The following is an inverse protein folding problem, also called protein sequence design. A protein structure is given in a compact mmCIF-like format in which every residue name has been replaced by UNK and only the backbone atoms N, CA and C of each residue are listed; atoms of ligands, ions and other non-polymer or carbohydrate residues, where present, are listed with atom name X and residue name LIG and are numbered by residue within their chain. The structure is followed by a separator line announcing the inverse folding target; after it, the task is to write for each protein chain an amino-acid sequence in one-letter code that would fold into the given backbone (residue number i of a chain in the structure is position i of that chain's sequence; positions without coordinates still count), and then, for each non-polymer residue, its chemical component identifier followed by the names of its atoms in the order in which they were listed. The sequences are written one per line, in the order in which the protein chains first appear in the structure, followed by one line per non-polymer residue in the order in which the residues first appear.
data_IF_758203461741
#
_entry.id   IF_758203461741
#
_cell.length_a   1.000
_cell.length_b   1.000
_cell.length_c   1.000
_cell.angle_alpha   90.00
_cell.angle_beta   90.00
_cell.angle_gamma   90.00
#
_symmetry.space_group_name_H-M   'P 1'
#
loop_
_entity.id
_entity.type
_entity.pdbx_description
1 polymer ?
#
# COMPACT_ATOMS: atom_id res chain seq x y z
N UNK A 1 34.04 25.45 46.07
CA UNK A 1 34.90 25.53 44.71
C UNK A 1 33.93 25.34 43.76
N UNK A 2 33.14 26.59 43.37
CA UNK A 2 31.88 26.03 42.21
C UNK A 2 32.28 27.19 41.01
N UNK A 3 32.46 26.22 39.85
CA UNK A 3 32.54 26.99 38.88
C UNK A 3 30.92 27.33 38.22
N UNK A 4 30.61 28.41 37.75
CA UNK A 4 29.49 28.58 36.96
C UNK A 4 29.90 29.25 35.75
N UNK A 5 29.74 28.60 34.81
CA UNK A 5 29.73 28.72 33.43
C UNK A 5 28.76 29.76 32.56
N UNK A 6 28.71 31.50 32.27
CA UNK A 6 27.79 32.42 31.80
C UNK A 6 27.92 31.79 30.68
N UNK A 7 26.11 31.56 30.10
CA UNK A 7 26.02 32.03 28.97
C UNK A 7 25.58 32.90 28.62
N UNK A 8 25.99 33.98 27.43
CA UNK A 8 25.76 34.80 26.72
C UNK A 8 24.40 34.86 25.87
N UNK A 9 23.27 35.14 25.85
CA UNK A 9 22.31 35.12 24.59
C UNK A 9 22.60 36.49 23.99
N UNK A 10 22.47 36.42 22.74
CA UNK A 10 22.22 37.83 21.63
C UNK A 10 20.88 38.27 22.18
N UNK A 11 20.64 39.63 23.11
CA UNK A 11 19.41 40.73 22.47
C UNK A 11 20.03 41.25 21.29
N UNK A 12 18.96 40.99 20.19
CA UNK A 12 18.36 42.02 19.18
C UNK A 12 16.95 42.71 19.53
N UNK A 13 17.54 43.81 19.69
CA UNK A 13 16.27 44.26 20.15
C UNK A 13 16.18 45.49 19.43
N UNK A 14 16.40 46.55 18.22
CA UNK A 14 16.07 47.51 17.66
C UNK A 14 15.07 47.74 17.02
N UNK A 15 14.17 48.34 18.18
CA UNK A 15 12.82 49.31 17.62
C UNK A 15 13.46 50.75 16.82
N UNK A 16 13.16 50.71 16.17
CA UNK A 16 13.08 52.26 15.32
C UNK A 16 12.83 52.21 14.28
N UNK A 17 11.48 52.76 13.35
CA UNK A 17 11.18 53.55 12.70
C UNK A 17 9.83 53.51 13.42
N UNK A 18 9.44 54.77 14.16
CA UNK A 18 7.94 55.44 14.33
C UNK A 18 7.46 56.48 13.64
N UNK A 19 6.57 56.66 12.85
CA UNK A 19 6.04 58.01 12.12
C UNK A 19 6.56 58.39 11.08
N UNK A 20 5.78 57.64 9.70
CA UNK A 20 5.23 59.04 9.03
C UNK A 20 3.80 58.50 8.43
N UNK A 21 3.08 59.57 8.84
CA UNK A 21 1.38 59.04 8.71
C UNK A 21 1.60 60.07 7.02
N UNK A 22 1.18 59.05 6.02
CA UNK A 22 0.58 59.94 4.83
C UNK A 22 -0.24 58.42 4.35
N UNK A 23 -1.84 58.65 4.02
CA UNK A 23 -2.36 57.79 3.76
C UNK A 23 -1.83 56.80 2.58
N UNK A 24 -1.78 55.80 2.81
CA UNK A 24 -1.84 54.58 1.13
C UNK A 24 -2.35 53.38 2.03
N UNK A 25 -2.88 52.21 1.35
CA UNK A 25 -3.20 51.19 2.08
C UNK A 25 -2.46 50.36 1.84
N UNK A 26 -1.57 49.47 2.85
CA UNK A 26 -0.52 48.30 2.92
C UNK A 26 -1.05 46.90 2.08
N UNK A 27 -1.64 47.05 1.12
CA UNK A 27 -2.15 46.48 0.06
C UNK A 27 -0.75 45.56 -0.64
N UNK A 28 0.37 45.77 -0.76
CA UNK A 28 1.04 45.74 -1.94
C UNK A 28 2.05 44.97 -1.96
N UNK A 29 2.19 44.03 -0.54
CA UNK A 29 3.11 42.93 -0.41
C UNK A 29 2.64 41.60 -0.07
N UNK A 30 1.54 41.04 -0.27
CA UNK A 30 0.60 39.70 -0.30
C UNK A 30 2.00 39.12 -1.52
N UNK A 31 2.59 39.38 -2.28
CA UNK A 31 3.07 38.66 -3.86
C UNK A 31 4.06 37.81 -3.11
N UNK A 32 5.21 39.07 -2.69
CA UNK A 32 6.89 38.44 -2.26
C UNK A 32 6.67 37.34 -1.80
N UNK A 33 5.95 37.07 -0.20
CA UNK A 33 6.16 35.99 0.52
C UNK A 33 5.41 34.99 -0.11
N UNK A 34 4.41 34.74 -1.21
CA UNK A 34 3.85 34.05 -1.40
C UNK A 34 4.83 32.80 -2.40
N UNK A 35 5.54 33.88 -3.77
CA UNK A 35 6.67 33.37 -4.29
C UNK A 35 7.78 32.82 -3.71
N UNK A 36 8.08 33.36 -2.34
CA UNK A 36 8.70 32.87 -1.69
C UNK A 36 8.56 31.36 -1.03
N UNK A 37 7.83 31.43 -0.56
CA UNK A 37 7.10 30.05 -0.63
C UNK A 37 7.00 29.37 -1.34
N UNK A 38 6.41 29.31 -2.18
CA UNK A 38 6.56 28.27 -3.53
C UNK A 38 7.81 27.92 -4.47
N UNK A 39 8.62 28.88 -4.00
CA UNK A 39 9.88 28.63 -4.32
C UNK A 39 10.56 27.69 -3.49
N UNK A 40 10.30 27.83 -2.01
CA UNK A 40 11.03 27.48 -0.83
C UNK A 40 10.36 25.65 -0.88
N UNK A 41 8.85 25.94 -1.15
CA UNK A 41 8.58 24.41 -1.26
C UNK A 41 8.91 23.83 -2.67
N UNK A 42 8.79 24.35 -3.94
CA UNK A 42 9.69 24.07 -5.47
C UNK A 42 10.90 23.02 -5.15
N UNK A 43 12.00 24.49 -4.40
CA UNK A 43 13.26 23.95 -3.88
C UNK A 43 13.24 22.61 -2.97
N UNK A 44 12.51 22.61 -1.50
CA UNK A 44 12.41 21.69 -0.86
C UNK A 44 11.98 19.96 -1.71
N UNK A 45 11.05 20.49 -2.08
CA UNK A 45 10.62 19.24 -3.31
C UNK A 45 11.94 18.48 -4.09
N UNK A 46 12.82 19.73 -5.20
CA UNK A 46 13.31 19.28 -5.70
C UNK A 46 14.72 18.70 -4.91
N UNK A 47 15.30 19.20 -3.97
CA UNK A 47 16.01 18.26 -2.90
C UNK A 47 15.66 17.77 -2.28
N UNK A 48 14.61 17.55 -2.02
CA UNK A 48 13.80 16.40 -1.40
C UNK A 48 14.06 14.78 -2.15
N UNK A 49 13.63 15.16 -3.73
CA UNK A 49 13.91 13.85 -4.39
C UNK A 49 15.12 13.92 -4.95
N UNK A 50 16.25 14.98 -5.23
CA UNK A 50 17.51 14.71 -5.38
C UNK A 50 18.19 13.83 -3.79
N UNK A 51 18.06 14.69 -2.77
CA UNK A 51 18.83 13.33 -2.05
C UNK A 51 18.05 12.21 -1.49
N UNK A 52 16.55 12.00 -1.73
CA UNK A 52 15.56 10.63 -2.02
C UNK A 52 16.49 9.81 -2.93
N UNK A 53 17.03 10.03 -4.65
CA UNK A 53 17.85 9.30 -5.61
C UNK A 53 19.04 8.73 -4.85
N UNK A 54 19.95 9.93 -4.09
CA UNK A 54 21.07 10.03 -3.45
C UNK A 54 20.95 9.15 -1.99
N UNK A 55 19.87 9.59 -1.45
CA UNK A 55 20.02 8.09 -0.74
C UNK A 55 19.63 6.63 -1.26
N UNK A 56 18.67 6.38 -2.06
CA UNK A 56 18.47 5.48 -2.80
C UNK A 56 19.78 4.55 -3.41
N UNK A 57 20.30 5.32 -4.08
CA UNK A 57 21.84 5.26 -4.70
C UNK A 57 22.87 4.80 -3.57
N UNK A 58 22.87 5.26 -2.48
CA UNK A 58 23.60 4.68 -1.25
C UNK A 58 22.85 3.57 -0.49
N UNK A 59 21.83 2.96 -0.81
CA UNK A 59 21.12 1.96 -0.14
C UNK A 59 20.70 2.53 1.19
N UNK A 60 20.14 3.72 1.63
CA UNK A 60 19.82 4.31 2.20
C UNK A 60 18.49 4.41 1.81
N UNK A 61 17.28 4.10 3.23
CA UNK A 61 15.76 4.33 3.20
C UNK A 61 15.38 2.99 3.17
N UNK A 62 13.75 3.41 3.26
CA UNK A 62 13.28 1.99 3.31
C UNK A 62 13.13 1.16 2.33
N UNK A 63 12.97 1.49 1.28
CA UNK A 63 13.00 0.29 -0.40
C UNK A 63 14.29 -0.39 -0.36
N UNK A 64 15.46 0.28 0.15
CA UNK A 64 16.94 -0.40 -0.06
C UNK A 64 17.03 -2.00 0.93
N UNK A 65 16.59 -1.45 2.23
CA UNK A 65 16.52 -1.99 3.20
C UNK A 65 15.02 -3.42 2.78
N UNK A 66 14.03 -3.05 2.28
CA UNK A 66 13.03 -4.31 2.00
C UNK A 66 13.47 -4.71 1.05
N UNK A 67 14.25 -4.62 0.14
CA UNK A 67 14.77 -5.38 -1.29
C UNK A 67 15.85 -6.37 -0.41
N UNK A 68 16.79 -6.00 0.15
CA UNK A 68 17.73 -6.33 1.17
C UNK A 68 17.37 -7.94 2.11
N UNK A 69 16.20 -7.70 2.49
CA UNK A 69 14.88 -8.60 3.31
C UNK A 69 14.34 -9.73 2.44
N UNK A 70 13.76 -9.08 0.97
CA UNK A 70 13.58 -9.83 -0.07
C UNK A 70 14.39 -10.78 -1.00
N UNK A 71 15.59 -10.01 -0.93
CA UNK A 71 16.84 -10.68 -1.30
C UNK A 71 16.92 -12.23 -0.85
N UNK A 72 17.20 -12.07 0.48
CA UNK A 72 17.06 -12.90 1.35
C UNK A 72 16.23 -14.31 1.22
N UNK A 73 14.97 -13.72 0.79
CA UNK A 73 13.62 -15.02 0.68
C UNK A 73 14.13 -15.65 -0.56
N UNK A 74 14.74 -14.66 -1.68
CA UNK A 74 14.68 -14.91 -3.20
C UNK A 74 15.92 -16.21 -3.75
N UNK A 75 16.83 -15.14 -3.08
CA UNK A 75 17.72 -16.33 -3.16
C UNK A 75 18.08 -17.70 -3.24
N UNK A 76 19.31 -18.53 -3.25
CA UNK A 76 19.72 -19.73 -3.51
C UNK A 76 19.21 -20.88 -1.66
N UNK A 77 18.37 -21.47 -1.63
CA UNK A 77 18.36 -21.75 -0.17
C UNK A 77 16.99 -21.23 0.16
N UNK A 78 16.07 -20.68 -0.69
CA UNK A 78 14.96 -19.84 0.05
C UNK A 78 13.62 -20.60 1.02
N UNK A 79 13.36 -22.18 0.18
CA UNK A 79 12.42 -22.86 1.18
C UNK A 79 13.29 -23.40 2.34
N UNK A 80 14.87 -23.41 2.75
CA UNK A 80 14.90 -23.63 3.63
C UNK A 80 15.10 -22.73 4.85
N UNK A 81 15.36 -21.36 4.27
CA UNK A 81 15.14 -20.20 5.08
C UNK A 81 13.83 -19.73 5.60
N UNK A 82 12.81 -19.73 5.02
CA UNK A 82 11.64 -19.81 4.95
C UNK A 82 11.52 -21.09 6.73
N UNK A 83 11.75 -21.86 6.52
CA UNK A 83 11.14 -23.73 7.21
C UNK A 83 11.97 -23.08 8.24
N UNK A 84 13.44 -22.59 8.39
CA UNK A 84 14.25 -22.19 9.56
C UNK A 84 13.31 -21.01 10.38
N UNK A 85 13.11 -20.01 9.84
CA UNK A 85 12.48 -19.11 10.19
C UNK A 85 11.27 -19.07 10.84
N UNK A 86 10.62 -19.77 10.38
CA UNK A 86 9.19 -20.41 10.83
C UNK A 86 9.26 -21.39 12.21
N UNK A 87 10.87 -22.26 12.30
CA UNK A 87 10.78 -22.93 13.63
C UNK A 87 11.72 -22.41 14.34
N UNK A 88 12.17 -21.01 14.39
CA UNK A 88 13.21 -20.52 14.92
C UNK A 88 12.57 -20.25 16.41
N UNK A 89 12.51 -20.21 17.76
CA UNK A 89 11.58 -20.07 18.57
C UNK A 89 12.13 -18.80 18.98
N UNK A 90 10.80 -18.34 19.27
CA UNK A 90 10.62 -16.54 19.90
C UNK A 90 11.17 -16.01 20.55
N UNK A 91 11.64 -17.10 21.42
CA UNK A 91 12.61 -16.84 23.16
C UNK A 91 14.26 -16.86 22.61
N UNK A 92 14.68 -17.30 21.62
CA UNK A 92 15.93 -17.82 21.15
C UNK A 92 16.67 -16.54 20.35
N UNK A 93 15.94 -15.43 19.65
CA UNK A 93 15.93 -13.99 19.18
C UNK A 93 16.42 -13.71 20.26
N UNK A 94 15.98 -13.16 21.72
CA UNK A 94 16.55 -12.50 22.50
C UNK A 94 17.93 -12.67 23.08
N UNK A 95 18.60 -14.09 22.99
CA UNK A 95 19.35 -15.09 23.09
C UNK A 95 20.34 -15.30 22.25
N UNK A 96 20.04 -15.25 21.36
CA UNK A 96 21.30 -15.07 19.98
C UNK A 96 22.00 -14.14 20.14
N UNK A 97 21.47 -12.92 20.76
CA UNK A 97 22.50 -11.54 20.93
C UNK A 97 23.58 -11.69 22.25
N UNK A 98 23.41 -12.48 22.96
CA UNK A 98 24.18 -12.25 24.01
C UNK A 98 24.63 -13.56 23.78
N UNK A 99 24.69 -14.44 23.03
CA UNK A 99 25.93 -15.45 22.99
C UNK A 99 26.67 -15.74 21.48
N UNK A 100 27.58 -14.78 20.89
CA UNK A 100 28.42 -14.84 19.92
C UNK A 100 28.84 -15.38 19.50
N UNK A 101 28.65 -16.74 19.39
CA UNK A 101 29.83 -18.04 19.27
C UNK A 101 29.18 -19.20 18.42
N UNK A 102 27.64 -19.13 17.84
CA UNK A 102 27.19 -20.18 16.73
C UNK A 102 25.85 -19.08 16.06
N UNK A 103 25.62 -18.20 16.03
CA UNK A 103 24.64 -17.66 15.42
C UNK A 103 24.78 -17.83 13.62
N UNK A 104 24.16 -18.00 12.86
CA UNK A 104 24.05 -18.35 11.42
C UNK A 104 24.29 -16.25 11.26
N UNK A 105 25.13 -16.14 10.43
CA UNK A 105 25.52 -14.43 10.07
C UNK A 105 24.38 -13.90 9.36
N UNK A 106 23.70 -14.65 8.69
CA UNK A 106 22.38 -14.59 8.03
C UNK A 106 21.12 -13.61 8.74
N UNK A 107 21.13 -14.62 9.63
CA UNK A 107 19.42 -14.28 10.65
C UNK A 107 20.09 -12.85 11.28
N UNK A 108 21.52 -12.62 11.72
CA UNK A 108 22.10 -11.41 12.37
C UNK A 108 21.53 -10.35 11.24
N UNK A 109 22.16 -10.23 10.20
CA UNK A 109 21.83 -9.38 9.02
C UNK A 109 20.34 -9.16 9.03
N UNK A 110 19.43 -10.51 8.86
CA UNK A 110 18.00 -10.16 8.80
C UNK A 110 17.44 -9.46 10.19
N UNK A 111 18.05 -9.61 11.61
CA UNK A 111 17.25 -8.49 12.66
C UNK A 111 18.08 -7.31 12.48
N UNK A 112 19.38 -7.24 12.03
CA UNK A 112 19.61 -5.97 11.54
C UNK A 112 18.88 -5.16 10.37
N UNK A 113 18.49 -5.40 9.55
CA UNK A 113 17.82 -5.20 8.26
C UNK A 113 16.32 -4.42 8.79
N UNK A 114 15.41 -5.81 9.56
CA UNK A 114 14.58 -5.28 10.24
C UNK A 114 14.28 -4.05 11.32
N UNK A 115 15.51 -4.52 11.65
CA UNK A 115 15.47 -3.14 13.32
C UNK A 115 15.94 -1.95 12.26
N UNK A 116 16.60 -1.47 11.80
CA UNK A 116 16.66 -0.67 10.55
C UNK A 116 15.52 -0.49 9.93
N UNK A 117 14.83 -1.14 9.09
CA UNK A 117 13.13 -0.65 8.60
C UNK A 117 12.37 -0.23 9.63
N UNK A 118 12.03 -0.94 10.81
CA UNK A 118 11.24 -0.41 11.90
C UNK A 118 12.05 1.15 12.93
N UNK A 119 13.16 1.49 12.06
CA UNK A 119 13.57 2.58 12.58
C UNK A 119 13.04 3.65 12.04
N UNK A 120 12.39 3.32 10.33
CA UNK A 120 12.17 4.82 9.61
C UNK A 120 10.19 4.53 10.12
N UNK A 121 9.86 4.18 10.90
CA UNK A 121 8.68 4.46 11.33
C UNK A 121 8.50 5.25 12.15
N UNK A 122 9.06 5.57 12.73
CA UNK A 122 9.55 6.30 14.08
C UNK A 122 9.48 7.87 13.21
N UNK A 123 8.63 8.74 14.44
CA UNK A 123 7.89 10.32 14.20
C UNK A 123 9.22 10.98 13.66
N UNK A 124 10.55 10.16 14.42
CA UNK A 124 11.50 11.43 13.80
C UNK A 124 12.18 11.39 12.31
N UNK A 125 11.42 10.61 11.20
CA UNK A 125 11.39 10.49 10.02
C UNK A 125 10.37 11.61 9.49
N UNK A 126 9.97 11.93 8.00
CA UNK A 126 9.84 12.50 7.55
C UNK A 126 8.10 11.47 7.36
N UNK A 127 6.96 12.01 7.29
CA UNK A 127 5.88 11.44 6.55
C UNK A 127 5.58 9.87 5.65
N UNK A 128 5.67 10.62 4.73
CA UNK A 128 6.76 9.95 3.42
C UNK A 128 7.44 8.57 4.11
N UNK A 129 8.40 9.00 4.28
CA UNK A 129 9.48 7.64 4.81
C UNK A 129 8.99 7.05 5.94
N UNK A 130 8.12 7.18 6.70
CA UNK A 130 7.25 6.92 7.64
C UNK A 130 6.04 5.50 7.10
N UNK A 131 5.28 6.25 6.19
CA UNK A 131 4.56 5.47 5.42
C UNK A 131 5.06 4.13 4.27
N UNK A 132 6.38 4.67 3.76
CA UNK A 132 7.04 3.55 2.58
C UNK A 132 7.59 2.90 3.71
N UNK A 133 8.20 3.01 4.97
CA UNK A 133 8.61 2.21 5.57
C UNK A 133 7.32 0.79 6.16
N UNK A 134 6.29 1.61 6.84
CA UNK A 134 5.30 0.64 7.21
C UNK A 134 4.77 -0.51 6.23
N UNK A 135 4.20 0.47 4.87
CA UNK A 135 4.00 -0.08 3.88
C UNK A 135 5.28 -1.74 3.54
N UNK A 136 6.04 -0.82 3.51
CA UNK A 136 7.27 -2.31 3.13
C UNK A 136 7.08 -3.03 4.51
N UNK A 137 6.57 -2.93 5.83
CA UNK A 137 6.65 -4.00 7.10
C UNK A 137 5.37 -4.84 6.75
N UNK A 138 4.41 -4.45 6.57
CA UNK A 138 3.16 -5.12 6.36
C UNK A 138 3.27 -6.30 4.89
N UNK A 139 3.94 -5.38 4.08
CA UNK A 139 4.16 -6.37 2.76
C UNK A 139 4.48 -7.63 2.90
N UNK A 140 6.53 -7.34 3.76
CA UNK A 140 7.33 -8.66 4.33
C UNK A 140 6.57 -9.64 5.23
N UNK A 141 5.97 -9.13 6.00
CA UNK A 141 5.25 -10.13 6.95
C UNK A 141 4.08 -10.74 6.42
N UNK A 142 3.36 -10.71 5.12
CA UNK A 142 2.30 -10.85 4.51
C UNK A 142 2.89 -12.22 3.49
N UNK A 143 3.78 -11.45 3.16
CA UNK A 143 5.11 -11.99 2.05
C UNK A 143 5.53 -13.55 3.01
N UNK A 144 6.12 -13.47 3.81
CA UNK A 144 7.15 -13.98 4.30
C UNK A 144 6.64 -14.47 5.96
N UNK A 145 5.74 -15.40 5.79
CA UNK A 145 5.54 -15.89 7.33
C UNK A 145 6.63 -16.11 8.15
N UNK A 146 5.96 -16.08 9.41
CA UNK A 146 7.31 -15.94 10.66
C UNK A 146 8.34 -14.63 10.60
N UNK A 147 8.04 -13.83 9.57
CA UNK A 147 9.22 -12.68 9.67
C UNK A 147 8.79 -11.56 10.33
N UNK A 148 7.55 -11.76 11.02
CA UNK A 148 6.71 -10.78 11.76
C UNK A 148 7.47 -11.01 13.51
N UNK A 149 8.28 -12.09 13.56
CA UNK A 149 9.14 -12.32 14.71
C UNK A 149 10.52 -11.18 15.03
N UNK A 150 11.07 -11.03 13.81
CA UNK A 150 12.01 -10.40 13.55
C UNK A 150 12.03 -8.96 13.92
N UNK A 151 10.93 -8.15 13.83
CA UNK A 151 10.17 -6.86 13.99
C UNK A 151 9.76 -6.57 15.03
N UNK A 152 9.19 -7.73 15.82
CA UNK A 152 8.50 -7.44 17.54
C UNK A 152 10.16 -7.91 17.75
N UNK A 153 11.31 -7.83 17.43
CA UNK A 153 12.12 -8.56 18.85
C UNK A 153 13.63 -7.35 18.22
N UNK A 154 13.01 -6.70 17.68
CA UNK A 154 13.91 -5.43 16.95
C UNK A 154 13.59 -4.45 18.24
N UNK A 155 15.56 -4.35 18.80
CA UNK A 155 15.74 -3.21 18.35
C UNK A 155 14.93 -1.37 19.27
N UNK A 156 14.34 -0.79 18.43
CA UNK A 156 13.67 0.04 18.57
C UNK A 156 12.20 -0.43 19.11
N UNK A 157 11.36 -1.32 18.83
CA UNK A 157 10.41 -2.05 19.43
C UNK A 157 10.48 -2.40 20.82
N UNK A 158 11.26 -2.80 21.21
CA UNK A 158 11.41 -3.42 22.79
C UNK A 158 11.96 -2.30 23.52
N UNK A 159 12.71 -1.36 23.21
CA UNK A 159 13.53 -0.25 24.30
C UNK A 159 12.35 0.51 24.82
N UNK A 160 11.34 0.94 23.49
CA UNK A 160 10.60 1.49 23.61
C UNK A 160 8.88 1.30 24.04
N UNK A 161 8.77 0.30 23.76
CA UNK A 161 7.07 -0.13 23.61
C UNK A 161 7.05 -1.16 25.05
N UNK A 162 6.73 -0.91 26.14
CA UNK A 162 6.05 -1.79 27.58
C UNK A 162 5.46 -2.96 26.99
N UNK A 163 5.67 -3.71 27.45
CA UNK A 163 4.60 -5.45 26.98
C UNK A 163 3.57 -5.11 27.92
N UNK A 164 2.24 -5.76 27.17
CA UNK A 164 2.29 -6.49 26.33
C UNK A 164 2.11 -5.58 25.24
N UNK A 165 3.05 -5.77 24.00
CA UNK A 165 2.63 -5.23 22.71
C UNK A 165 1.30 -5.54 22.07
N UNK A 166 0.56 -3.56 22.17
CA UNK A 166 -1.01 -4.11 21.47
C UNK A 166 -0.70 -2.98 20.29
N UNK A 167 -2.03 -3.54 19.08
CA UNK A 167 -2.28 -2.69 17.96
C UNK A 167 -2.40 -0.76 18.57
N UNK A 168 -3.18 -0.37 19.40
CA UNK A 168 -3.21 1.08 19.96
C UNK A 168 -1.85 1.46 20.85
N UNK A 169 -1.16 0.26 21.35
CA UNK A 169 0.01 0.84 21.68
C UNK A 169 1.63 1.40 20.43
N UNK A 170 1.50 0.14 19.43
CA UNK A 170 2.22 0.59 18.56
C UNK A 170 1.43 1.46 17.51
N UNK A 171 0.66 1.60 17.16
CA UNK A 171 0.29 2.92 16.48
C UNK A 171 0.25 4.23 17.23
N UNK A 172 -0.13 4.09 18.48
CA UNK A 172 0.44 5.58 19.33
C UNK A 172 1.96 5.53 19.30
N UNK A 173 2.78 4.97 19.02
CA UNK A 173 4.63 5.06 18.95
C UNK A 173 4.98 5.39 18.02
N UNK A 174 3.96 4.95 16.91
CA UNK A 174 4.37 5.36 15.64
C UNK A 174 4.18 6.91 15.06
N UNK A 175 2.52 7.30 15.56
CA UNK A 175 1.97 7.92 15.85
C UNK A 175 1.56 8.99 16.91
N UNK A 176 2.44 9.52 17.46
CA UNK A 176 2.22 10.21 18.45
C UNK A 176 1.62 11.46 18.79
N UNK A 177 0.45 12.22 18.91
CA UNK A 177 -0.25 13.43 19.54
C UNK A 177 0.03 14.49 17.93
N UNK A 178 -1.43 14.99 17.85
CA UNK A 178 -2.01 16.47 16.46
C UNK A 178 -0.44 16.85 16.01
N UNK A 179 0.42 16.50 15.08
CA UNK A 179 1.32 16.45 14.48
C UNK A 179 0.56 18.17 13.36
N UNK A 180 0.63 19.33 14.01
CA UNK A 180 -0.41 20.42 13.89
C UNK A 180 0.08 21.29 12.87
N UNK A 181 1.32 20.44 11.90
CA UNK A 181 2.21 20.64 10.39
C UNK A 181 1.56 19.58 9.28
N UNK A 182 1.07 18.52 9.90
CA UNK A 182 0.79 17.50 8.97
C UNK A 182 -0.57 18.04 7.81
N UNK A 183 -0.76 17.70 6.52
CA UNK A 183 -2.15 17.78 5.73
C UNK A 183 -3.18 17.17 6.45
N UNK A 184 -4.11 16.52 6.23
CA UNK A 184 -5.29 16.12 6.65
C UNK A 184 -5.05 14.38 5.92
N UNK A 185 -5.04 14.65 4.80
CA UNK A 185 -4.79 13.69 3.55
C UNK A 185 -3.25 12.81 4.42
N UNK A 186 -2.27 13.31 4.48
CA UNK A 186 -0.85 12.59 5.08
C UNK A 186 -1.24 12.47 6.32
N UNK A 187 -2.01 13.03 7.26
CA UNK A 187 -2.49 12.22 8.94
C UNK A 187 -3.35 10.83 8.30
N UNK A 188 -4.31 11.14 7.36
CA UNK A 188 -5.07 10.14 7.63
C UNK A 188 -4.33 8.54 7.05
N UNK A 189 -3.64 8.54 5.88
CA UNK A 189 -2.97 7.76 5.14
C UNK A 189 -1.90 7.13 6.00
N UNK A 190 -0.92 8.22 6.84
CA UNK A 190 0.06 7.01 8.33
C UNK A 190 -0.95 6.48 8.82
N UNK A 191 -2.06 7.44 9.40
CA UNK A 191 -2.99 6.40 10.48
C UNK A 191 -3.64 5.27 10.38
N UNK A 192 -4.06 5.10 8.92
CA UNK A 192 -4.36 3.92 7.71
C UNK A 192 -3.22 2.88 7.42
N UNK A 193 -2.39 3.23 7.32
CA UNK A 193 -0.92 2.57 6.94
C UNK A 193 -0.16 1.99 8.40
N UNK A 194 -0.54 2.98 9.59
CA UNK A 194 0.14 2.49 10.65
C UNK A 194 -0.96 1.14 11.45
N UNK A 195 -2.28 1.90 11.15
CA UNK A 195 -3.53 0.60 12.21
C UNK A 195 -2.97 -0.35 10.86
N UNK A 196 -2.82 -0.62 9.57
CA UNK A 196 -2.50 -2.03 9.06
C UNK A 196 -1.33 -2.60 9.30
N UNK A 197 -0.34 -2.10 9.34
CA UNK A 197 1.14 -2.51 9.90
C UNK A 197 1.41 -3.08 11.07
N UNK A 198 0.03 -2.44 12.47
CA UNK A 198 0.35 -3.15 13.79
C UNK A 198 -0.43 -4.38 13.68
N UNK A 199 -1.67 -4.23 12.86
CA UNK A 199 -2.70 -5.64 13.04
C UNK A 199 -2.14 -6.77 12.20
N UNK A 200 -0.86 -6.09 11.07
CA UNK A 200 -0.01 -7.62 11.08
C UNK A 200 1.28 -7.87 11.90
N UNK A 201 1.44 -6.83 12.70
CA UNK A 201 2.09 -7.18 13.70
C UNK A 201 2.00 -8.05 15.03
N UNK A 202 0.95 -7.25 15.25
CA UNK A 202 0.30 -8.00 16.47
C UNK A 202 -1.06 -8.88 16.70
N UNK A 203 -1.50 -8.75 16.03
CA UNK A 203 -3.06 -9.51 15.64
C UNK A 203 -2.24 -10.86 15.44
N UNK A 204 -2.82 -11.96 16.50
CA UNK A 204 -2.07 -12.88 16.49
C UNK A 204 -2.81 -14.19 15.68
N UNK A 205 -4.06 -13.92 15.51
CA UNK A 205 -4.74 -15.44 14.99
C UNK A 205 -5.04 -15.49 13.87
N UNK A 206 -5.30 -14.32 12.55
CA UNK A 206 -4.97 -14.88 11.48
C UNK A 206 -3.73 -15.03 11.05
N UNK A 207 -2.77 -14.40 11.47
CA UNK A 207 -0.94 -14.52 11.46
C UNK A 207 -0.50 -16.09 11.97
N UNK A 208 -0.84 -15.77 13.33
CA UNK A 208 -0.21 -16.99 13.67
C UNK A 208 -1.30 -18.29 13.45
N UNK A 209 -2.42 -18.24 12.78
CA UNK A 209 -2.88 -19.45 11.87
C UNK A 209 -1.78 -19.64 10.29
N UNK A 210 -1.26 -18.76 9.93
CA UNK A 210 -0.73 -18.61 8.34
C UNK A 210 0.69 -19.09 9.07
N UNK A 211 1.34 -18.65 9.82
CA UNK A 211 2.87 -19.08 10.68
C UNK A 211 2.98 -20.52 10.80
N UNK A 212 1.82 -20.81 11.72
CA UNK A 212 1.94 -22.30 12.29
C UNK A 212 1.83 -23.73 11.07
N UNK A 213 0.82 -23.14 10.19
CA UNK A 213 0.92 -23.92 8.63
C UNK A 213 2.08 -24.22 7.99
N UNK A 214 2.48 -25.24 8.04
CA UNK A 214 3.93 -25.52 6.34
C UNK A 214 2.85 -25.52 5.48
N UNK A 215 3.84 -24.46 4.60
CA UNK A 215 3.56 -24.26 3.29
C UNK A 215 2.64 -25.70 2.15
N UNK A 216 2.84 -26.77 2.63
CA UNK A 216 2.47 -27.74 1.73
C UNK A 216 1.12 -28.35 2.56
N UNK A 217 0.84 -27.62 3.44
CA UNK A 217 -0.55 -27.65 4.56
C UNK A 217 -1.49 -26.64 4.59
N UNK A 218 -1.68 -26.13 3.35
CA UNK A 218 -2.89 -24.49 3.12
C UNK A 218 -4.02 -25.05 2.83
N UNK A 219 -3.96 -26.24 2.30
CA UNK A 219 -4.87 -26.72 2.10
C UNK A 219 -5.61 -28.29 2.70
N UNK A 220 -4.88 -28.25 4.11
CA UNK A 220 -5.33 -29.10 4.53
C UNK A 220 -6.19 -28.50 5.90
N UNK A 221 -7.11 -29.59 6.32
CA UNK A 221 -8.44 -28.83 6.80
C UNK A 221 -7.58 -28.97 8.34
N UNK A 222 -7.78 -27.72 8.94
CA UNK A 222 -7.64 -27.46 10.26
C UNK A 222 -8.70 -28.37 11.10
N UNK A 223 -8.68 -27.88 12.73
CA UNK A 223 -9.33 -28.31 14.35
C UNK A 223 -10.72 -28.13 13.85
N UNK A 224 -10.80 -26.27 12.76
CA UNK A 224 -12.25 -26.50 12.91
C UNK A 224 -13.07 -26.85 11.01
N UNK A 225 -12.59 -27.69 10.31
CA UNK A 225 -13.01 -28.02 9.25
C UNK A 225 -13.02 -27.09 8.37
N UNK A 226 -11.89 -26.30 8.39
CA UNK A 226 -11.57 -25.23 7.20
C UNK A 226 -10.10 -25.16 6.89
N UNK A 227 -9.87 -24.97 5.74
CA UNK A 227 -8.39 -24.94 5.37
C UNK A 227 -7.95 -23.23 5.28
N UNK A 228 -6.70 -23.26 5.57
CA UNK A 228 -6.39 -22.00 6.13
C UNK A 228 -6.88 -20.62 4.87
N UNK A 229 -6.88 -20.76 3.36
CA UNK A 229 -7.20 -20.63 2.32
C UNK A 229 -8.60 -19.94 2.56
N UNK A 230 -9.84 -20.82 3.09
CA UNK A 230 -11.18 -21.13 3.34
C UNK A 230 -11.27 -19.99 4.82
N UNK A 231 -10.53 -20.15 5.85
CA UNK A 231 -10.46 -19.13 6.64
C UNK A 231 -10.33 -17.47 6.05
N UNK A 232 -9.13 -17.33 5.24
CA UNK A 232 -8.68 -16.23 5.02
C UNK A 232 -9.93 -15.72 3.73
N UNK A 233 -10.42 -16.81 3.25
CA UNK A 233 -11.62 -16.03 2.13
C UNK A 233 -13.24 -15.59 2.98
N UNK A 234 -13.04 -16.64 4.04
CA UNK A 234 -14.13 -15.52 4.84
C UNK A 234 -14.10 -14.12 5.81
N UNK A 235 -12.90 -14.10 5.75
CA UNK A 235 -12.42 -12.58 6.09
C UNK A 235 -12.56 -11.73 5.26
N UNK A 236 -12.71 -12.14 3.96
CA UNK A 236 -12.69 -10.99 2.91
C UNK A 236 -14.14 -10.95 2.40
N UNK A 237 -14.83 -11.72 2.98
CA UNK A 237 -16.61 -11.48 2.84
C UNK A 237 -17.09 -10.70 3.94
N UNK A 238 -15.95 -10.45 5.02
CA UNK A 238 -16.68 -9.56 6.31
C UNK A 238 -17.29 -7.96 5.37
N UNK A 239 -18.38 -7.55 5.86
CA UNK A 239 -18.71 -6.58 4.87
C UNK A 239 -18.32 -4.75 4.98
N UNK A 240 -16.86 -4.70 5.74
CA UNK A 240 -16.54 -3.51 5.48
C UNK A 240 -15.23 -3.74 5.42
N UNK A 241 -15.35 -3.01 4.04
CA UNK A 241 -13.80 -2.98 3.69
C UNK A 241 -12.48 -2.13 3.95
N UNK A 242 -13.28 -1.15 5.21
CA UNK A 242 -12.49 -0.87 5.81
C UNK A 242 -11.80 -1.30 7.01
N UNK A 243 -11.96 -2.53 6.92
CA UNK A 243 -11.13 -3.47 7.84
C UNK A 243 -9.87 -3.93 7.85
N UNK A 244 -8.77 -4.04 8.22
CA UNK A 244 -7.09 -3.81 8.18
C UNK A 244 -7.52 -5.60 7.86
N UNK A 245 -8.43 -6.46 8.65
CA UNK A 245 -8.72 -7.88 8.65
C UNK A 245 -8.50 -7.91 7.17
N UNK A 246 -9.34 -7.56 6.31
CA UNK A 246 -9.98 -7.69 4.80
C UNK A 246 -8.14 -7.48 3.90
N UNK A 247 -7.67 -6.63 4.15
CA UNK A 247 -6.58 -6.19 3.54
C UNK A 247 -5.44 -7.39 3.62
N UNK A 248 -5.42 -7.51 5.43
CA UNK A 248 -4.20 -8.73 5.49
C UNK A 248 -4.88 -9.90 4.84
N UNK A 249 -6.03 -10.23 4.87
CA UNK A 249 -6.10 -11.20 3.99
C UNK A 249 -6.31 -11.37 2.54
N UNK A 250 -6.26 -10.49 1.85
CA UNK A 250 -5.89 -10.03 0.71
C UNK A 250 -4.34 -10.44 0.53
N UNK A 251 -3.69 -9.66 1.11
CA UNK A 251 -2.01 -10.11 1.33
C UNK A 251 -1.61 -11.52 1.82
N UNK A 252 -1.86 -12.19 2.50
CA UNK A 252 -1.69 -13.26 2.99
C UNK A 252 -2.32 -14.22 2.00
N UNK A 253 -3.45 -14.24 1.76
CA UNK A 253 -3.52 -14.99 -0.04
C UNK A 253 -2.75 -14.99 -1.18
N UNK A 254 -1.99 -13.75 -1.36
CA UNK A 254 -1.35 -13.48 -2.71
C UNK A 254 0.00 -14.06 -2.02
N UNK A 255 0.34 -13.71 -0.70
CA UNK A 255 1.87 -14.32 -0.31
C UNK A 255 1.57 -16.03 -0.36
N UNK A 256 0.83 -17.00 0.07
CA UNK A 256 0.35 -18.14 -0.24
C UNK A 256 0.69 -18.52 -1.89
N UNK A 257 0.16 -17.48 -2.77
CA UNK A 257 0.21 -18.28 -4.18
C UNK A 257 1.11 -17.80 -4.95
N UNK A 258 2.05 -17.65 -4.18
CA UNK A 258 3.32 -16.99 -4.76
C UNK A 258 4.13 -17.77 -4.37
N UNK A 259 3.98 -19.42 -3.55
CA UNK A 259 5.10 -20.29 -3.35
C UNK A 259 4.43 -21.21 -4.22
N UNK A 260 5.47 -21.79 -4.76
CA UNK A 260 5.37 -22.82 -6.10
C UNK A 260 4.83 -23.93 -5.19
N UNK A 261 5.39 -23.97 -3.67
CA UNK A 261 4.84 -25.80 -3.51
C UNK A 261 3.00 -25.30 -3.16
N UNK A 262 2.67 -24.37 -3.40
CA UNK A 262 1.29 -24.30 -3.71
C UNK A 262 0.42 -25.05 -4.95
N UNK A 263 1.31 -24.57 -5.96
CA UNK A 263 0.67 -24.51 -7.07
C UNK A 263 1.13 -26.31 -8.08
N UNK A 264 2.15 -27.18 -7.05
CA UNK A 264 2.29 -28.35 -6.95
C UNK A 264 1.40 -29.16 -6.44
N UNK A 265 0.66 -28.82 -5.63
CA UNK A 265 -0.79 -29.25 -5.44
C UNK A 265 -2.00 -29.76 -6.80
N UNK A 266 -2.73 -30.84 -6.34
CA UNK A 266 -3.97 -31.24 -7.40
C UNK A 266 -5.02 -32.27 -6.50
N UNK A 267 -5.92 -32.18 -7.13
CA UNK A 267 -6.81 -33.43 -7.02
C UNK A 267 -8.59 -32.46 -6.60
N UNK A 268 -9.34 -32.72 -5.92
CA UNK A 268 -10.89 -31.93 -6.23
C UNK A 268 -10.45 -31.06 -4.85
N UNK A 269 -10.16 -30.92 -4.03
CA UNK A 269 -10.20 -29.93 -3.05
C UNK A 269 -9.63 -28.73 -3.47
N UNK A 270 -8.29 -28.82 -3.84
CA UNK A 270 -7.37 -27.90 -5.19
C UNK A 270 -8.28 -27.08 -5.39
N UNK A 271 -8.64 -27.48 -6.99
CA UNK A 271 -9.61 -27.34 -7.44
C UNK A 271 -11.36 -26.35 -6.94
N UNK A 272 -11.35 -26.91 -5.91
CA UNK A 272 -12.51 -26.24 -5.31
C UNK A 272 -12.25 -24.79 -4.60
N UNK A 273 -10.88 -25.02 -3.75
CA UNK A 273 -10.28 -23.47 -3.53
C UNK A 273 -10.03 -22.97 -4.68
N UNK A 274 -9.29 -22.94 -5.61
CA UNK A 274 -9.12 -22.07 -6.81
C UNK A 274 -10.69 -21.81 -7.32
N UNK A 275 -11.33 -22.16 -7.23
CA UNK A 275 -13.08 -21.88 -7.34
C UNK A 275 -13.33 -20.77 -6.60
N UNK A 276 -13.41 -21.42 -5.44
CA UNK A 276 -13.89 -19.99 -4.35
C UNK A 276 -12.87 -19.00 -4.27
N UNK A 277 -11.92 -19.04 -4.72
CA UNK A 277 -10.67 -18.00 -4.90
C UNK A 277 -11.26 -16.87 -5.80
N UNK A 278 -11.18 -17.66 -7.10
CA UNK A 278 -11.87 -16.78 -8.03
C UNK A 278 -13.01 -15.96 -8.14
N UNK A 279 -13.94 -16.69 -7.49
CA UNK A 279 -15.26 -16.18 -7.13
C UNK A 279 -15.29 -15.31 -6.10
N UNK A 280 -14.49 -15.53 -5.21
CA UNK A 280 -14.46 -14.55 -4.06
C UNK A 280 -14.12 -12.74 -4.93
N UNK A 281 -12.86 -13.23 -5.65
CA UNK A 281 -12.14 -11.94 -6.33
C UNK A 281 -13.70 -11.42 -7.39
N UNK A 282 -13.73 -12.45 -7.92
CA UNK A 282 -14.86 -11.94 -9.01
C UNK A 282 -15.90 -11.02 -8.71
N UNK A 283 -16.43 -11.46 -7.30
CA UNK A 283 -17.29 -10.69 -6.21
C UNK A 283 -16.97 -9.04 -6.05
N UNK A 284 -15.70 -9.21 -5.41
CA UNK A 284 -15.07 -7.66 -5.21
C UNK A 284 -14.76 -7.01 -6.57
N UNK A 285 -14.30 -7.47 -7.43
CA UNK A 285 -14.51 -6.48 -8.58
C UNK A 285 -15.77 -6.40 -9.25
N UNK A 286 -16.39 -7.11 -9.30
CA UNK A 286 -18.14 -6.57 -9.61
C UNK A 286 -18.87 -5.73 -8.23
N UNK A 287 -18.29 -5.76 -7.28
CA UNK A 287 -18.77 -4.58 -6.14
C UNK A 287 -18.15 -3.52 -6.20
N UNK A 288 -16.55 -3.56 -6.78
CA UNK A 288 -16.03 -2.38 -7.50
C UNK A 288 -16.51 -1.64 -8.66
N UNK A 289 -17.39 -2.58 -9.43
CA UNK A 289 -18.22 -2.04 -10.10
C UNK A 289 -17.48 -1.95 -11.71
N UNK A 290 -16.05 -3.11 -11.75
CA UNK A 290 -15.12 -3.16 -12.68
C UNK A 290 -15.51 -2.57 -14.00
N UNK A 291 -16.84 -3.03 -14.47
CA UNK A 291 -17.72 -2.75 -15.72
C UNK A 291 -17.78 -1.64 -16.47
N UNK A 292 -18.08 -0.33 -15.31
CA UNK A 292 -18.25 0.62 -15.42
C UNK A 292 -17.33 1.58 -16.12
N UNK A 293 -17.47 2.42 -17.57
CA UNK A 293 -16.73 2.95 -17.85
C UNK A 293 -16.12 4.26 -17.35
N UNK A 294 -16.94 4.69 -16.22
CA UNK A 294 -16.72 6.34 -15.57
C UNK A 294 -15.72 5.38 -14.63
N UNK A 295 -14.87 6.18 -13.99
CA UNK A 295 -14.14 5.66 -13.10
C UNK A 295 -14.07 7.03 -12.40
N UNK A 296 -14.64 6.74 -10.97
CA UNK A 296 -14.68 7.98 -9.39
C UNK A 296 -13.70 7.42 -8.94
N UNK A 297 -12.91 8.03 -8.54
CA UNK A 297 -12.11 7.97 -7.57
C UNK A 297 -11.98 8.61 -6.43
N UNK A 298 -13.19 9.34 -6.34
CA UNK A 298 -13.66 10.24 -4.84
C UNK A 298 -13.73 8.91 -3.68
N UNK A 299 -13.42 8.16 -3.76
CA UNK A 299 -13.31 7.09 -2.27
C UNK A 299 -12.01 5.80 -2.87
N UNK A 300 -10.86 6.41 -2.69
CA UNK A 300 -10.14 5.80 -2.99
C UNK A 300 -9.13 5.06 -1.91
N UNK A 301 -10.18 4.99 -0.50
CA UNK A 301 -9.16 4.67 0.69
C UNK A 301 -9.78 3.51 1.37
N UNK A 302 -10.69 2.74 1.05
CA UNK A 302 -11.52 1.83 1.32
C UNK A 302 -10.85 0.40 1.04
N UNK A 303 -10.13 0.17 0.06
CA UNK A 303 -9.51 -1.11 -0.15
C UNK A 303 -7.99 -1.21 -0.89
N UNK A 304 -7.53 -2.18 -0.54
CA UNK A 304 -5.99 -2.49 -0.80
C UNK A 304 -6.02 -2.72 -2.38
N UNK A 305 -6.21 -1.81 -2.81
CA UNK A 305 -5.98 -2.23 -4.57
C UNK A 305 -4.23 -2.84 -4.62
N UNK A 306 -3.55 -2.47 -4.14
CA UNK A 306 -2.28 -2.91 -4.14
C UNK A 306 -1.92 -4.55 -4.60
N UNK A 307 -2.83 -4.91 -2.65
CA UNK A 307 -2.61 -6.21 -2.93
C UNK A 307 -3.62 -6.68 -3.54
N UNK A 308 -4.97 -6.10 -4.09
CA UNK A 308 -5.82 -7.22 -4.97
C UNK A 308 -4.84 -7.47 -6.15
N UNK A 309 -4.31 -6.47 -6.78
CA UNK A 309 -3.77 -6.29 -8.11
C UNK A 309 -2.95 -7.68 -8.11
N UNK A 310 -1.98 -7.59 -7.04
CA UNK A 310 -0.92 -8.72 -6.53
C UNK A 310 -1.84 -10.51 -6.50
N UNK A 311 -2.63 -10.15 -5.60
CA UNK A 311 -3.69 -11.36 -5.50
C UNK A 311 -4.30 -11.77 -7.14
N UNK A 312 -5.03 -10.79 -7.69
CA UNK A 312 -5.09 -11.19 -9.00
C UNK A 312 -4.19 -11.99 -9.74
N UNK A 313 -2.88 -10.77 -9.90
CA UNK A 313 -1.85 -11.78 -10.79
C UNK A 313 -0.72 -12.66 -10.61
N UNK A 314 -0.81 -12.78 -9.35
CA UNK A 314 -0.46 -14.37 -8.84
C UNK A 314 -1.38 -15.80 -9.25
N UNK A 315 -2.72 -15.37 -9.28
CA UNK A 315 -3.50 -16.11 -9.16
C UNK A 315 -3.92 -16.53 -11.01
N UNK A 316 -3.56 -15.80 -11.78
CA UNK A 316 -3.22 -15.57 -13.21
C UNK A 316 -2.05 -16.34 -13.60
N UNK A 317 -1.10 -15.83 -13.15
CA UNK A 317 0.40 -16.26 -13.20
C UNK A 317 0.09 -18.11 -13.41
N UNK A 318 -0.44 -18.62 -12.23
CA UNK A 318 -0.57 -19.83 -11.67
C UNK A 318 -1.38 -20.48 -13.00
N UNK A 319 -2.03 -20.03 -13.66
CA UNK A 319 -3.11 -20.74 -14.50
C UNK A 319 -2.09 -21.98 -15.40
N UNK A 320 -1.05 -20.79 -15.96
CA UNK A 320 -0.05 -21.99 -17.08
C UNK A 320 0.27 -23.28 -16.17
N UNK A 321 0.28 -23.36 -15.32
CA UNK A 321 0.98 -24.42 -14.32
C UNK A 321 0.04 -25.77 -14.51
N UNK A 322 -1.55 -24.89 -13.92
CA UNK A 322 -2.45 -25.44 -13.86
C UNK A 322 -2.99 -26.80 -15.68
N UNK A 323 -2.93 -25.95 -16.50
CA UNK A 323 -3.17 -25.94 -17.86
C UNK A 323 -1.85 -27.32 -18.35
N UNK A 324 -0.63 -27.23 -17.87
CA UNK A 324 0.13 -27.98 -18.23
C UNK A 324 0.42 -29.28 -17.48
N UNK A 325 -0.28 -29.50 -16.26
CA UNK A 325 -0.26 -30.71 -15.38
C UNK A 325 -2.17 -31.14 -15.80
N UNK A 326 -2.96 -30.19 -15.95
CA UNK A 326 -4.32 -31.37 -16.18
C UNK A 326 -5.16 -31.25 -17.39
N UNK A 327 -3.99 -30.90 -18.69
CA UNK A 327 -4.40 -31.08 -20.02
C UNK A 327 -5.92 -29.25 -20.52
N UNK A 328 -5.99 -28.59 -21.06
CA UNK A 328 -6.83 -27.85 -21.56
C UNK A 328 -7.78 -28.00 -21.20
N UNK A 329 -8.15 -29.11 -21.50
CA UNK A 329 -9.71 -29.79 -21.00
C UNK A 329 -10.38 -30.04 -19.94
N UNK A 330 -10.73 -29.48 -18.92
CA UNK A 330 -11.28 -29.92 -17.64
C UNK A 330 -11.93 -31.49 -17.80
N UNK A 331 -11.20 -32.89 -16.89
CA UNK A 331 -11.62 -33.80 -17.25
C UNK A 331 -12.52 -34.33 -15.98
N UNK A 332 -12.68 -33.31 -14.68
CA UNK A 332 -13.77 -33.51 -13.73
C UNK A 332 -14.82 -32.54 -13.49
N UNK A 333 -15.94 -32.21 -13.41
CA UNK A 333 -16.67 -31.28 -12.78
C UNK A 333 -16.41 -30.79 -11.89
N UNK A 334 -14.86 -30.78 -10.70
CA UNK A 334 -14.62 -29.78 -10.49
C UNK A 334 -13.19 -28.87 -11.17
N UNK A 335 -13.03 -29.46 -11.97
CA UNK A 335 -11.84 -28.91 -13.06
C UNK A 335 -12.81 -27.67 -13.78
N UNK A 336 -13.75 -28.41 -14.09
CA UNK A 336 -14.84 -27.44 -15.23
C UNK A 336 -15.34 -26.45 -14.18
N UNK A 337 -16.08 -26.22 -13.05
CA UNK A 337 -16.20 -25.88 -12.03
C UNK A 337 -15.29 -24.36 -12.39
N UNK A 338 -14.08 -24.76 -11.24
CA UNK A 338 -12.71 -23.68 -11.49
C UNK A 338 -12.57 -22.92 -12.94
N UNK A 339 -12.29 -23.98 -14.08
CA UNK A 339 -12.11 -23.23 -15.02
C UNK A 339 -12.87 -21.96 -15.44
N UNK A 340 -14.60 -22.03 -15.10
CA UNK A 340 -16.17 -21.10 -15.53
C UNK A 340 -15.66 -20.04 -14.59
N UNK A 341 -15.22 -20.40 -13.57
CA UNK A 341 -15.09 -19.23 -12.15
C UNK A 341 -13.79 -18.04 -12.90
N UNK A 342 -12.88 -19.33 -13.11
CA UNK A 342 -11.66 -18.19 -13.52
C UNK A 342 -11.57 -17.73 -14.85
N UNK A 343 -12.45 -17.65 -15.99
CA UNK A 343 -12.93 -17.42 -17.14
C UNK A 343 -13.71 -16.22 -16.66
N UNK A 344 -14.72 -15.89 -15.77
CA UNK A 344 -15.18 -15.02 -15.16
C UNK A 344 -14.42 -14.11 -14.57
N UNK A 345 -13.49 -14.08 -14.17
CA UNK A 345 -12.57 -13.41 -13.57
C UNK A 345 -11.44 -12.60 -14.24
N UNK A 346 -11.19 -13.35 -15.33
CA UNK A 346 -10.24 -12.78 -16.82
C UNK A 346 -11.32 -12.22 -17.57
N UNK A 347 -12.59 -12.77 -17.52
CA UNK A 347 -13.53 -11.52 -18.27
C UNK A 347 -13.46 -10.16 -17.79
N UNK A 348 -13.50 -10.22 -16.61
CA UNK A 348 -13.63 -8.74 -15.56
C UNK A 348 -12.07 -7.57 -15.75
N UNK A 349 -11.21 -8.29 -15.16
CA UNK A 349 -9.94 -7.97 -15.45
C UNK A 349 -9.60 -7.68 -16.88
N UNK A 350 -10.17 -7.78 -17.91
CA UNK A 350 -9.67 -6.80 -19.27
C UNK A 350 -10.95 -5.84 -19.45
N UNK A 351 -11.85 -5.03 -18.38
CA UNK A 351 -12.51 -4.16 -18.63
C UNK A 351 -11.24 -2.93 -18.15
N UNK A 352 -11.83 -1.69 -18.91
CA UNK A 352 -10.57 -0.59 -18.73
C UNK A 352 -10.51 -0.22 -17.19
N UNK A 353 -11.33 0.13 -16.91
CA UNK A 353 -11.32 0.54 -15.06
C UNK A 353 -10.04 -0.24 -14.30
N UNK A 354 -10.07 -1.71 -14.59
CA UNK A 354 -9.40 -2.60 -13.94
C UNK A 354 -7.70 -2.39 -14.73
N UNK A 355 -7.67 -1.46 -15.96
CA UNK A 355 -6.03 -1.60 -16.24
C UNK A 355 -5.71 -0.13 -15.69
N UNK A 356 -6.86 0.88 -14.81
CA UNK A 356 -6.50 1.43 -13.53
C UNK A 356 -6.29 1.22 -12.34
N UNK A 357 -7.02 0.48 -11.91
CA UNK A 357 -7.21 -0.02 -10.75
C UNK A 357 -5.82 -1.09 -10.51
N UNK A 358 -5.91 -2.02 -10.96
CA UNK A 358 -5.00 -2.88 -11.20
C UNK A 358 -4.27 -3.53 -11.98
N UNK A 359 -3.42 -2.80 -12.60
CA UNK A 359 -2.19 -2.44 -13.76
C UNK A 359 -1.85 -3.80 -14.13
N UNK A 360 -1.33 -4.16 -13.48
CA UNK A 360 -0.37 -5.94 -13.00
C UNK A 360 -1.41 -7.10 -13.70
N UNK A 361 -2.95 -7.10 -13.19
CA UNK A 361 -2.99 -8.21 -13.63
C UNK A 361 -3.80 -7.90 -14.85
N UNK A 362 -4.54 -6.22 -15.47
CA UNK A 362 -4.93 -6.38 -16.42
C UNK A 362 -3.61 -7.01 -17.32
N UNK A 363 -2.38 -6.49 -17.41
CA UNK A 363 -1.56 -7.05 -18.16
C UNK A 363 -1.37 -8.61 -18.70
N UNK A 364 -1.48 -9.00 -17.23
CA UNK A 364 -1.90 -10.44 -17.67
C UNK A 364 -2.89 -11.05 -18.19
N UNK A 365 -4.07 -10.15 -17.72
CA UNK A 365 -5.62 -10.79 -18.00
C UNK A 365 -5.46 -10.91 -19.68
N UNK A 366 -4.85 -9.73 -20.55
CA UNK A 366 -5.00 -9.61 -22.07
C UNK A 366 -3.45 -10.08 -22.29
N UNK A 367 -2.32 -10.98 -21.95
CA UNK A 367 -1.15 -11.43 -22.50
C UNK A 367 -1.59 -12.24 -23.34
N UNK A 368 -0.91 -12.29 -24.66
CA UNK A 368 -1.39 -13.57 -25.49
C UNK A 368 -1.59 -14.72 -24.85
N UNK A 369 -0.61 -15.42 -24.01
CA UNK A 369 -0.56 -16.72 -23.24
C UNK A 369 -1.76 -16.97 -22.72
N UNK A 370 -2.84 -15.53 -21.71
CA UNK A 370 -3.94 -16.10 -21.43
C UNK A 370 -5.13 -16.12 -22.15
N UNK A 371 -4.73 -15.06 -23.69
CA UNK A 371 -6.29 -15.01 -24.23
C UNK A 371 -6.20 -16.93 -24.82
N UNK A 372 -4.41 -17.42 -25.10
CA UNK A 372 -5.11 -18.75 -25.92
C UNK A 372 -5.70 -19.84 -25.25
N UNK A 373 -5.89 -19.49 -23.50
CA UNK A 373 -6.84 -20.68 -22.88
C UNK A 373 -7.85 -20.00 -22.40
N UNK A 374 -8.44 -18.85 -22.60
CA UNK A 374 -9.63 -18.29 -22.36
C UNK A 374 -9.70 -16.96 -23.32
N UNK A 375 -10.36 -17.46 -24.48
CA UNK A 375 -10.65 -16.49 -25.85
C UNK A 375 -11.84 -16.09 -25.76
N UNK A 376 -11.66 -14.94 -24.57
CA UNK A 376 -12.91 -14.17 -24.38
C UNK A 376 -12.88 -12.93 -25.37
N UNK A 377 -13.68 -12.24 -26.72
CA UNK A 377 -13.53 -11.09 -26.98
C UNK A 377 -13.57 -10.35 -26.10
N UNK A 378 -13.00 -9.31 -26.19
CA UNK A 378 -12.78 -8.19 -25.32
C UNK A 378 -12.54 -6.77 -26.41
N UNK A 379 -13.71 -5.99 -26.34
CA UNK A 379 -13.29 -4.81 -26.97
C UNK A 379 -12.66 -3.87 -26.12
N UNK A 380 -11.42 -3.51 -26.41
CA UNK A 380 -11.37 -2.12 -26.08
C UNK A 380 -11.94 -0.60 -26.16
N UNK A 381 -12.89 -0.16 -25.73
CA UNK A 381 -13.91 0.42 -25.44
C UNK A 381 -12.95 1.70 -24.73
N UNK A 382 -13.16 2.88 -25.41
CA UNK A 382 -12.29 4.27 -24.89
C UNK A 382 -13.41 4.82 -23.26
N UNK A 383 -12.42 4.87 -22.05
CA UNK A 383 -13.24 5.45 -21.15
C UNK A 383 -12.39 6.78 -20.43
N UNK A 384 -13.60 7.01 -19.96
CA UNK A 384 -13.55 8.38 -18.99
C UNK A 384 -13.06 8.45 -17.58
N UNK A 385 -12.33 8.87 -17.05
CA UNK A 385 -11.80 9.01 -16.14
C UNK A 385 -12.23 10.56 -15.68
N UNK A 386 -13.04 10.45 -14.46
CA UNK A 386 -13.34 11.60 -13.41
C UNK A 386 -12.87 11.81 -12.48
N UNK A 387 -12.32 12.63 -12.29
CA UNK A 387 -11.65 13.09 -11.55
C UNK A 387 -12.08 14.24 -10.36
N UNK A 388 -12.77 13.87 -9.09
CA UNK A 388 -13.36 14.87 -9.06
C UNK A 388 -12.98 16.37 -8.53
N UNK A 389 -13.55 17.51 -9.10
CA UNK A 389 -13.01 18.52 -8.81
C UNK A 389 -13.27 19.02 -7.05
N UNK A 390 -12.38 19.23 -6.75
CA UNK A 390 -12.96 19.70 -4.78
C UNK A 390 -14.15 20.67 -5.02
N UNK A 391 -15.06 20.32 -4.56
CA UNK A 391 -16.81 20.86 -4.17
C UNK A 391 -15.99 22.81 -3.85
N UNK A 392 -16.65 23.64 -4.78
CA UNK A 392 -16.46 24.98 -4.03
C UNK A 392 -16.47 25.27 -2.27
N UNK A 393 -17.46 24.65 -1.66
CA UNK A 393 -18.20 24.52 -0.56
C UNK A 393 -17.07 23.84 0.74
N UNK A 394 -16.32 22.85 -0.08
CA UNK A 394 -15.26 22.76 0.87
C UNK A 394 -13.93 23.10 1.09
N UNK A 395 -13.64 23.92 -0.67
CA UNK A 395 -12.59 24.66 -0.35
C UNK A 395 -12.58 26.02 -0.18
N UNK A 396 -14.15 26.25 0.08
CA UNK A 396 -14.47 27.69 0.93
C UNK A 396 -14.04 28.02 2.34
N UNK A 397 -14.03 26.60 3.17
CA UNK A 397 -14.18 26.36 4.28
C UNK A 397 -12.51 26.17 4.67
N UNK A 398 -11.66 26.18 4.17
CA UNK A 398 -10.42 25.54 4.26
C UNK A 398 -9.34 27.04 4.16
N UNK A 399 -9.71 28.18 3.74
CA UNK A 399 -9.24 29.34 3.72
C UNK A 399 -9.18 30.29 4.65
N UNK A 400 -8.99 31.22 5.41
CA UNK A 400 -9.06 32.73 6.09
C UNK A 400 -8.93 33.77 4.72
N UNK A 401 -9.96 34.61 4.54
CA UNK A 401 -10.21 35.78 3.26
C UNK A 401 -8.97 36.29 3.22
N UNK A 402 -7.97 35.91 2.44
CA UNK A 402 -7.53 36.94 1.63
C UNK A 402 -7.34 36.94 0.03
N UNK A 403 -7.93 37.51 -1.11
CA UNK A 403 -7.75 37.17 -2.21
C UNK A 403 -6.68 37.48 -3.37
N UNK A 404 -5.93 36.41 -3.91
CA UNK A 404 -4.98 36.37 -4.90
C UNK A 404 -4.95 34.96 -5.99
N UNK A 405 -4.74 35.96 -7.21
CA UNK A 405 -5.53 34.67 -8.17
C UNK A 405 -3.91 34.37 -8.60
N UNK A 406 -3.69 32.43 -7.74
CA UNK A 406 -3.10 31.31 -8.18
C UNK A 406 -4.03 30.68 -9.00
N UNK A 407 -4.06 30.21 -10.32
CA UNK A 407 -4.92 29.78 -11.22
C UNK A 407 -4.95 28.11 -10.63
N UNK A 408 -6.17 28.05 -9.94
CA UNK A 408 -6.27 26.53 -9.24
C UNK A 408 -6.24 25.41 -10.27
N UNK A 409 -5.82 25.54 -11.74
CA UNK A 409 -5.73 24.78 -13.01
C UNK A 409 -4.47 23.88 -12.66
N UNK A 410 -3.94 24.89 -12.25
CA UNK A 410 -2.31 24.18 -11.56
C UNK A 410 -2.04 23.25 -11.05
N UNK A 411 -2.56 23.80 -10.13
CA UNK A 411 -2.52 22.08 -8.75
C UNK A 411 -3.42 20.65 -9.12
N UNK A 412 -4.28 21.27 -9.48
CA UNK A 412 -5.52 20.26 -9.95
C UNK A 412 -4.32 19.18 -11.14
N UNK A 413 -3.79 19.99 -12.50
CA UNK A 413 -2.43 19.70 -13.07
C UNK A 413 -1.45 18.94 -12.48
N UNK A 414 -1.06 19.26 -11.39
CA UNK A 414 0.20 18.37 -10.69
C UNK A 414 -0.26 17.28 -9.81
N UNK A 415 -1.35 17.64 -9.11
CA UNK A 415 -2.02 15.73 -8.64
C UNK A 415 -2.13 14.76 -10.41
N UNK A 416 -3.18 15.25 -10.99
CA UNK A 416 -3.51 14.85 -12.54
C UNK A 416 -2.55 14.11 -12.80
N UNK A 417 -1.00 15.09 -13.21
CA UNK A 417 0.32 14.99 -13.59
C UNK A 417 1.11 13.66 -13.19
N UNK A 418 0.90 13.71 -11.30
CA UNK A 418 1.59 12.65 -10.46
C UNK A 418 0.86 11.51 -10.65
N UNK A 419 -0.69 11.13 -11.15
CA UNK A 419 -1.26 10.10 -11.40
C UNK A 419 -0.79 9.74 -12.42
N UNK A 420 -0.96 10.20 -13.67
CA UNK A 420 -0.13 10.42 -15.61
C UNK A 420 1.32 10.15 -14.84
N UNK A 421 2.23 10.29 -14.40
CA UNK A 421 3.56 10.24 -14.44
C UNK A 421 3.78 8.25 -13.61
N UNK A 422 2.84 8.25 -12.67
CA UNK A 422 2.63 6.78 -12.50
C UNK A 422 1.97 5.53 -13.61
N UNK A 423 1.40 6.60 -14.10
CA UNK A 423 0.81 5.65 -15.47
C UNK A 423 1.67 5.91 -16.51
N UNK A 424 2.63 6.40 -17.23
CA UNK A 424 3.38 6.79 -17.73
C UNK A 424 4.72 5.89 -17.70
N UNK A 425 5.14 5.99 -16.48
CA UNK A 425 6.18 4.96 -16.00
C UNK A 425 6.44 3.56 -16.17
N UNK A 426 5.27 3.33 -16.83
CA UNK A 426 5.34 1.38 -16.87
C UNK A 426 5.39 1.31 -18.30
N UNK A 427 4.96 1.79 -19.27
CA UNK A 427 4.39 0.95 -20.69
C UNK A 427 3.79 2.40 -21.81
N UNK A 428 4.10 1.84 -23.18
CA UNK A 428 3.37 2.68 -24.10
C UNK A 428 2.02 2.78 -24.49
N UNK A 429 1.76 3.52 -24.63
CA UNK A 429 0.06 3.75 -24.93
C UNK A 429 -0.29 3.26 -25.97
N UNK A 430 -1.31 2.24 -25.99
CA UNK A 430 -2.17 1.74 -27.39
C UNK A 430 -4.05 2.02 -26.96
N UNK A 431 -3.77 2.85 -25.36
CA UNK A 431 -4.94 3.33 -24.94
C UNK A 431 -5.03 4.60 -25.39
N UNK A 432 -6.28 5.47 -26.07
CA UNK A 432 -6.72 6.86 -25.59
C UNK A 432 -7.51 7.47 -24.41
N UNK A 433 -7.04 7.57 -23.58
CA UNK A 433 -7.32 8.35 -22.21
C UNK A 433 -7.73 9.24 -22.57
N UNK A 434 -9.43 9.81 -22.55
CA UNK A 434 -9.80 11.37 -22.59
C UNK A 434 -10.09 11.78 -21.07
N UNK A 435 -9.31 12.54 -20.38
CA UNK A 435 -9.82 13.47 -18.97
C UNK A 435 -10.88 14.07 -19.65
N UNK A 436 -11.39 14.59 -18.59
CA UNK A 436 -12.93 15.63 -18.52
C UNK A 436 -12.86 15.75 -16.68
N UNK A 437 -12.31 17.29 -16.80
CA UNK A 437 -12.55 17.92 -15.52
C UNK A 437 -14.50 18.43 -15.19
N UNK A 438 -15.02 17.77 -14.34
CA UNK A 438 -16.55 18.14 -14.71
C UNK A 438 -16.38 19.09 -13.35
N UNK A 439 -16.57 21.07 -13.68
CA UNK A 439 -16.83 21.78 -12.36
C UNK A 439 -18.36 21.90 -12.86
N UNK A 440 -18.96 21.66 -11.54
CA UNK A 440 -20.20 21.71 -11.52
C UNK A 440 -20.40 23.55 -11.30
N UNK A 441 -20.36 24.34 -12.72
CA UNK A 441 -21.59 25.22 -12.44
C UNK A 441 -22.53 25.45 -12.05
N UNK A 442 -23.18 25.76 -10.89
CA UNK A 442 -24.24 25.79 -10.39
C UNK A 442 -25.21 27.17 -10.51
N UNK A 443 -24.21 28.04 -11.83
CA UNK A 443 -24.42 29.02 -12.54
C UNK A 443 -25.90 28.68 -13.37
N UNK A 444 -26.28 27.64 -13.46
CA UNK A 444 -27.58 27.24 -15.17
C UNK A 444 -28.64 26.96 -14.32
N UNK A 445 -28.86 26.88 -13.26
CA UNK A 445 -30.42 26.49 -12.90
C UNK A 445 -31.18 27.61 -12.88
N UNK A 446 -31.80 27.16 -14.14
CA UNK A 446 -32.82 28.56 -14.02
C UNK A 446 -34.16 28.75 -13.25
N UNK A 447 -34.44 29.85 -12.65
CA UNK A 447 -35.34 30.26 -11.40
C UNK A 447 -36.44 29.23 -11.50
N UNK A 448 -37.29 28.67 -10.31
CA UNK A 448 -38.69 28.14 -11.10
C UNK A 448 -39.73 28.49 -11.07
N UNK A 449 -39.39 29.97 -11.87
CA UNK A 449 -40.65 30.90 -12.11
C UNK A 449 -40.70 30.57 -14.26
N UNK A 450 -39.54 30.06 -14.54
CA UNK A 450 -39.44 29.73 -16.25
C UNK A 450 -40.26 28.36 -16.22
N UNK A 451 -40.78 28.18 -16.04
CA UNK A 451 -42.05 27.45 -17.29
C UNK A 451 -43.02 28.18 -17.75
#
# INVERSE_FOLDING_TARGET
MSSQAIIVRPHVSNALVREAHWGKPASAIPFLGRTLNELYDSLGTVAGTVASRAAHRLGLGPFPVAERITHYFESDGAEERERKICAFPTLDLRRTRNHTTSGEPQVELLVKDCSKLMAYTLPTQTVKTQIEALEHIFELVTRYPGLRRFFLAAKTTQRKLPLPITIIRLCKFWTPAPRLYLSEDDATELDFVAKLAATCLVDSDMAASVEKCPSQNFLVESSGGLTIIECLLMTLWSRTPADPSVALSIRYLSGILELPSFWRQSGPLFYNVLRKLSQSITEILEDLDIKETIIDLSEPFLMDFDGLDILCTVLLSGIPHLVVLGGIEPASQSQQEWYQSALRLVSLLRFPKAEALLPRAYVWATSKELQSWFPTPYKLEAFTMVVPSPSSEDVLRAIPVDDGPVSRATMFQVLSMQLLNRYRGHHEPKARATIHTVSTDINNIPPPWAV
#
